data_IF_707221133288
#
_entry.id   IF_707221133288
#
_cell.length_a   1.000
_cell.length_b   1.000
_cell.length_c   1.000
_cell.angle_alpha   90.00
_cell.angle_beta   90.00
_cell.angle_gamma   90.00
#
_symmetry.space_group_name_H-M   'P 1'
#
loop_
_entity.id
_entity.type
_entity.pdbx_description
1 polymer ?
#
# COMPACT_ATOMS: atom_id res chain seq x y z
N UNK A 1 8.43 -23.50 37.55
CA UNK A 1 8.89 -21.67 37.27
C UNK A 1 10.20 -21.56 38.88
N UNK A 2 9.38 -21.66 39.85
CA UNK A 2 9.82 -21.56 41.11
C UNK A 2 11.27 -21.92 41.31
N UNK A 3 11.20 -22.62 40.75
CA UNK A 3 12.55 -23.86 41.10
C UNK A 3 13.83 -22.94 40.11
N UNK A 4 13.40 -22.95 38.55
CA UNK A 4 14.45 -22.44 38.05
C UNK A 4 15.05 -20.84 37.68
N UNK A 5 14.35 -20.35 38.65
CA UNK A 5 14.02 -18.82 39.54
C UNK A 5 15.44 -19.06 40.63
N UNK A 6 15.11 -20.22 41.28
CA UNK A 6 16.22 -20.17 42.93
C UNK A 6 17.30 -20.95 42.23
N UNK A 7 17.49 -21.51 41.16
CA UNK A 7 18.73 -22.19 40.46
C UNK A 7 19.82 -21.07 39.47
N UNK A 8 19.08 -20.17 38.89
CA UNK A 8 19.48 -19.12 38.28
C UNK A 8 19.99 -18.29 39.54
N UNK A 9 19.46 -17.61 40.41
CA UNK A 9 19.74 -16.95 41.83
C UNK A 9 21.00 -17.77 42.50
N UNK A 10 20.90 -18.83 42.63
CA UNK A 10 21.95 -19.55 42.74
C UNK A 10 22.94 -19.50 42.40
N UNK A 11 23.56 -19.50 40.59
CA UNK A 11 23.98 -19.74 39.86
C UNK A 11 24.61 -17.74 39.75
N UNK A 12 23.43 -17.00 40.15
CA UNK A 12 24.40 -15.42 40.09
C UNK A 12 25.23 -15.08 40.97
N UNK A 13 25.01 -15.46 42.34
CA UNK A 13 25.43 -15.62 43.76
C UNK A 13 27.29 -16.51 44.16
N UNK A 14 27.07 -17.26 42.75
CA UNK A 14 28.21 -18.76 42.81
C UNK A 14 29.13 -17.47 41.54
N UNK A 15 28.73 -16.93 40.66
CA UNK A 15 29.21 -15.94 39.91
C UNK A 15 29.74 -14.81 40.60
N UNK A 16 29.41 -14.00 41.29
CA UNK A 16 29.22 -12.82 41.76
C UNK A 16 30.44 -13.38 42.84
N UNK A 17 30.65 -14.26 43.60
CA UNK A 17 31.59 -15.02 44.52
C UNK A 17 33.10 -15.72 44.11
N UNK A 18 32.85 -16.04 42.61
CA UNK A 18 33.87 -15.87 41.52
C UNK A 18 34.24 -14.21 40.92
N UNK A 19 34.04 -13.72 41.00
CA UNK A 19 34.34 -11.86 40.26
C UNK A 19 34.97 -11.52 41.58
N UNK A 20 34.46 -11.58 42.81
CA UNK A 20 34.85 -11.10 44.42
C UNK A 20 36.19 -11.89 44.46
N UNK A 21 36.65 -13.11 43.43
CA UNK A 21 38.16 -13.62 43.57
C UNK A 21 38.68 -13.31 42.72
N UNK A 22 37.90 -12.60 41.42
CA UNK A 22 39.05 -12.35 40.66
C UNK A 22 40.61 -11.16 40.80
N UNK A 23 40.35 -10.34 41.70
CA UNK A 23 41.49 -9.81 42.15
C UNK A 23 42.76 -10.62 42.62
N UNK A 24 42.67 -12.08 42.94
CA UNK A 24 43.99 -12.42 42.90
C UNK A 24 44.31 -13.15 41.47
N UNK A 25 43.42 -13.36 40.47
CA UNK A 25 44.07 -14.20 39.39
C UNK A 25 44.32 -12.95 38.62
N UNK A 26 45.18 -13.09 37.84
CA UNK A 26 45.79 -11.89 36.45
C UNK A 26 44.98 -12.81 35.28
N UNK A 27 43.72 -12.90 35.30
CA UNK A 27 42.85 -13.60 33.82
C UNK A 27 42.56 -12.21 33.20
N UNK A 28 42.99 -12.73 31.73
CA UNK A 28 42.48 -11.33 30.98
C UNK A 28 41.42 -11.94 30.19
N UNK A 29 40.37 -11.43 30.26
CA UNK A 29 38.87 -11.49 29.61
C UNK A 29 39.50 -11.74 28.07
N UNK A 30 39.38 -12.80 27.36
CA UNK A 30 39.69 -13.33 25.78
C UNK A 30 37.99 -12.86 25.49
N UNK A 31 36.81 -12.65 26.32
CA UNK A 31 35.78 -13.29 25.29
C UNK A 31 35.53 -11.74 23.90
N UNK A 32 35.38 -11.99 22.83
CA UNK A 32 34.94 -10.79 22.27
C UNK A 32 33.60 -10.72 22.37
N UNK A 33 32.96 -10.33 23.27
CA UNK A 33 31.72 -9.40 23.62
C UNK A 33 31.27 -8.78 22.04
N UNK A 34 32.06 -7.92 21.37
CA UNK A 34 31.76 -7.36 20.01
C UNK A 34 31.48 -8.16 18.94
N UNK A 35 32.09 -9.45 18.76
CA UNK A 35 31.67 -10.27 17.60
C UNK A 35 30.48 -11.49 17.84
N UNK A 36 30.53 -11.84 19.75
CA UNK A 36 29.31 -11.82 19.82
C UNK A 36 28.07 -11.28 19.92
N UNK A 37 27.86 -10.04 19.94
CA UNK A 37 27.03 -8.94 20.11
C UNK A 37 26.77 -9.00 18.12
N UNK A 38 27.66 -8.71 17.62
CA UNK A 38 27.27 -8.86 16.26
C UNK A 38 27.32 -10.09 15.32
N UNK A 39 27.31 -11.39 15.54
CA UNK A 39 26.10 -12.58 15.30
C UNK A 39 25.17 -12.57 15.65
N UNK A 40 24.68 -12.38 17.28
CA UNK A 40 24.12 -12.33 17.27
C UNK A 40 22.50 -11.11 16.69
N UNK A 41 23.01 -9.84 16.57
CA UNK A 41 22.35 -9.14 15.57
C UNK A 41 21.87 -9.66 14.47
N UNK A 42 22.96 -10.10 13.78
CA UNK A 42 23.21 -10.69 12.39
C UNK A 42 21.83 -11.74 12.18
N UNK A 43 21.77 -12.35 13.20
CA UNK A 43 20.91 -13.85 13.54
C UNK A 43 19.30 -13.56 13.49
N UNK A 44 19.35 -11.84 14.80
CA UNK A 44 17.98 -11.63 14.40
C UNK A 44 17.35 -10.60 13.59
N UNK A 45 18.33 -10.37 12.55
CA UNK A 45 17.79 -9.76 11.58
C UNK A 45 17.53 -10.64 10.43
N UNK A 46 18.34 -11.73 10.53
CA UNK A 46 17.72 -12.61 9.64
C UNK A 46 16.15 -13.34 9.85
N UNK A 47 16.66 -13.46 11.20
CA UNK A 47 15.19 -14.08 11.65
C UNK A 47 13.66 -12.97 11.20
N UNK A 48 14.07 -11.95 11.67
CA UNK A 48 13.22 -10.75 11.22
C UNK A 48 12.61 -10.75 9.77
N UNK A 49 13.84 -11.17 8.85
CA UNK A 49 13.49 -10.69 7.81
C UNK A 49 13.11 -11.72 7.10
N UNK A 50 13.44 -12.90 7.84
CA UNK A 50 12.44 -14.79 7.46
C UNK A 50 11.01 -14.80 7.49
N UNK A 51 10.85 -13.93 9.04
CA UNK A 51 9.36 -14.16 9.53
C UNK A 51 8.19 -12.91 8.60
N UNK A 52 9.10 -11.59 8.00
CA UNK A 52 8.51 -10.23 7.64
C UNK A 52 8.38 -10.91 5.99
N UNK A 53 9.31 -11.68 5.39
CA UNK A 53 9.13 -12.58 3.94
C UNK A 53 8.02 -13.49 4.20
N UNK A 54 7.81 -14.05 5.35
CA UNK A 54 6.59 -15.37 5.27
C UNK A 54 5.13 -14.65 5.51
N UNK A 55 5.22 -13.50 6.05
CA UNK A 55 3.92 -12.54 6.48
C UNK A 55 3.31 -11.95 4.94
N UNK A 56 4.72 -11.65 4.27
CA UNK A 56 4.56 -10.93 3.17
C UNK A 56 3.83 -11.40 1.85
N UNK A 57 4.40 -13.35 1.32
CA UNK A 57 4.10 -13.82 0.84
C UNK A 57 2.69 -14.62 0.95
N UNK A 58 2.14 -14.37 2.63
CA UNK A 58 0.65 -14.65 2.91
C UNK A 58 0.03 -13.22 2.34
N UNK A 59 0.15 -12.44 2.51
CA UNK A 59 -0.73 -10.95 2.06
C UNK A 59 -0.31 -11.26 0.61
N UNK A 60 0.53 -11.57 0.06
CA UNK A 60 0.54 -11.31 -1.84
C UNK A 60 -0.35 -12.56 -2.00
N UNK A 61 -0.23 -13.34 -1.71
CA UNK A 61 -0.78 -14.72 -2.17
C UNK A 61 -2.87 -14.76 -2.17
N UNK A 62 -2.82 -13.56 -0.97
CA UNK A 62 -4.70 -13.47 -0.26
C UNK A 62 -4.54 -12.34 -1.53
N UNK A 63 -4.10 -11.68 -2.01
CA UNK A 63 -4.32 -10.25 -2.62
C UNK A 63 -4.41 -10.67 -4.21
N UNK A 64 -3.52 -11.24 -4.99
CA UNK A 64 -3.41 -11.85 -5.84
C UNK A 64 -4.06 -12.55 -6.02
N UNK A 65 -4.85 -13.94 -4.92
CA UNK A 65 -6.02 -14.50 -5.14
C UNK A 65 -7.35 -13.95 -5.55
N UNK A 66 -7.57 -12.94 -4.75
CA UNK A 66 -8.28 -11.86 -5.09
C UNK A 66 -8.95 -11.01 -6.27
N UNK A 67 -7.39 -10.96 -6.41
CA UNK A 67 -7.57 -9.80 -8.12
C UNK A 67 -7.11 -11.25 -9.00
N UNK A 68 -6.79 -11.98 -8.98
CA UNK A 68 -6.79 -12.67 -9.93
C UNK A 68 -7.81 -13.45 -9.98
N UNK A 69 -8.88 -13.75 -8.74
CA UNK A 69 -10.12 -14.50 -9.00
C UNK A 69 -11.23 -13.29 -9.64
N UNK A 70 -11.24 -11.83 -9.78
CA UNK A 70 -11.70 -10.75 -10.09
C UNK A 70 -11.21 -10.70 -11.42
N UNK A 71 -10.26 -10.84 -12.07
CA UNK A 71 -9.62 -10.55 -13.45
C UNK A 71 -10.06 -12.07 -14.09
N UNK A 72 -9.85 -13.67 -13.53
CA UNK A 72 -10.76 -14.64 -14.50
C UNK A 72 -11.75 -14.77 -14.35
N UNK A 73 -12.61 -13.85 -13.55
CA UNK A 73 -14.17 -13.51 -14.10
C UNK A 73 -14.32 -12.89 -15.12
N UNK A 74 -13.70 -11.89 -14.65
CA UNK A 74 -13.36 -10.54 -16.65
C UNK A 74 -13.06 -11.03 -17.34
N UNK A 75 -12.39 -12.16 -17.72
CA UNK A 75 -11.81 -12.30 -18.42
C UNK A 75 -12.69 -13.85 -19.04
N UNK A 76 -13.51 -14.23 -18.51
CA UNK A 76 -13.99 -15.27 -18.68
C UNK A 76 -15.53 -14.54 -19.33
N UNK A 77 -16.22 -13.83 -18.59
CA UNK A 77 -16.61 -13.07 -19.43
C UNK A 77 -16.97 -12.43 -20.36
N UNK A 78 -15.42 -11.89 -20.83
CA UNK A 78 -15.37 -11.13 -22.31
C UNK A 78 -14.99 -12.33 -23.07
N UNK A 79 -14.39 -13.38 -22.84
CA UNK A 79 -14.34 -14.26 -23.86
C UNK A 79 -15.74 -14.80 -23.72
N UNK A 80 -16.50 -15.56 -22.78
CA UNK A 80 -17.76 -15.57 -23.50
C UNK A 80 -18.60 -14.23 -24.25
N UNK A 81 -18.60 -13.59 -24.32
CA UNK A 81 -18.99 -12.21 -24.98
C UNK A 81 -18.34 -12.18 -26.32
N UNK A 82 -17.15 -12.51 -26.89
CA UNK A 82 -17.09 -12.63 -28.04
C UNK A 82 -17.20 -13.86 -28.57
N UNK A 83 -17.06 -15.00 -28.07
CA UNK A 83 -17.81 -15.81 -28.77
C UNK A 83 -19.16 -16.11 -29.22
N UNK A 84 -20.06 -15.22 -28.23
CA UNK A 84 -21.22 -15.16 -28.47
C UNK A 84 -21.82 -14.54 -29.36
N UNK A 85 -21.27 -13.20 -29.51
CA UNK A 85 -20.93 -12.15 -30.77
C UNK A 85 -20.24 -13.13 -32.33
N UNK A 86 -19.29 -13.88 -32.11
CA UNK A 86 -19.06 -14.25 -33.43
C UNK A 86 -20.41 -15.40 -33.76
N UNK A 87 -21.07 -15.90 -33.11
CA UNK A 87 -22.19 -17.25 -33.08
C UNK A 87 -23.57 -16.36 -33.90
N UNK A 88 -23.47 -15.37 -32.89
CA UNK A 88 -24.65 -14.20 -33.87
C UNK A 88 -24.43 -14.07 -35.04
N UNK A 89 -23.41 -13.66 -35.06
CA UNK A 89 -23.02 -12.94 -36.53
C UNK A 89 -23.20 -14.21 -37.56
N UNK A 90 -22.87 -15.41 -37.06
CA UNK A 90 -22.92 -16.27 -38.17
C UNK A 90 -24.21 -16.65 -38.58
N UNK A 91 -24.98 -16.49 -37.35
CA UNK A 91 -26.53 -17.36 -37.51
C UNK A 91 -27.41 -15.74 -38.23
N UNK A 92 -26.78 -14.69 -38.26
CA UNK A 92 -27.18 -13.24 -39.44
C UNK A 92 -27.13 -13.65 -40.68
N UNK A 93 -25.40 -14.06 -40.52
CA UNK A 93 -25.28 -14.51 -42.14
C UNK A 93 -26.28 -15.23 -42.88
N UNK A 94 -26.25 -16.77 -42.15
CA UNK A 94 -27.09 -17.76 -42.47
C UNK A 94 -28.21 -17.10 -42.88
N UNK A 95 -29.29 -16.29 -41.94
CA UNK A 95 -30.10 -15.56 -42.01
C UNK A 95 -30.59 -14.73 -43.30
N UNK A 96 -29.67 -13.96 -43.58
CA UNK A 96 -29.48 -12.96 -44.86
C UNK A 96 -29.59 -13.79 -46.04
N UNK A 97 -28.95 -14.57 -45.87
CA UNK A 97 -28.53 -15.67 -47.04
C UNK A 97 -29.82 -16.70 -47.66
N UNK A 98 -30.72 -17.11 -46.65
CA UNK A 98 -31.65 -17.60 -46.75
C UNK A 98 -32.86 -16.36 -47.07
N UNK A 99 -32.79 -15.39 -46.66
CA UNK A 99 -33.78 -14.51 -46.95
C UNK A 99 -33.20 -14.01 -48.42
N UNK A 100 -32.30 -14.26 -48.90
CA UNK A 100 -31.94 -13.55 -50.16
C UNK A 100 -32.68 -14.61 -51.42
N UNK A 101 -32.66 -16.60 -50.72
CA UNK A 101 -33.64 -17.02 -51.94
C UNK A 101 -35.17 -17.40 -51.52
N UNK A 102 -35.53 -16.74 -50.51
CA UNK A 102 -37.27 -17.02 -49.68
C UNK A 102 -37.77 -16.49 -50.62
N UNK A 103 -38.70 -17.11 -50.64
CA UNK A 103 -40.66 -15.82 -51.32
C UNK A 103 -41.59 -16.31 -50.63
N UNK A 104 -42.28 -15.41 -50.64
CA UNK A 104 -43.68 -15.60 -50.28
C UNK A 104 -43.98 -15.57 -48.68
N UNK A 105 -44.92 -16.88 -47.78
CA UNK A 105 -45.02 -16.58 -46.57
C UNK A 105 -43.60 -17.03 -45.66
N UNK A 106 -42.67 -17.81 -46.43
CA UNK A 106 -41.41 -18.15 -45.36
C UNK A 106 -40.37 -17.06 -45.54
N UNK A 107 -40.38 -16.25 -46.05
CA UNK A 107 -39.89 -14.55 -46.22
C UNK A 107 -40.00 -14.00 -45.15
N UNK A 108 -41.43 -13.73 -44.88
CA UNK A 108 -41.90 -13.11 -43.62
C UNK A 108 -41.38 -14.05 -42.34
N UNK A 109 -41.66 -15.47 -42.13
CA UNK A 109 -40.92 -15.68 -41.45
C UNK A 109 -39.48 -16.13 -40.52
N UNK A 110 -38.96 -15.85 -41.70
CA UNK A 110 -37.72 -15.41 -42.07
C UNK A 110 -37.19 -14.31 -41.05
N UNK A 111 -37.84 -12.69 -41.62
CA UNK A 111 -37.69 -11.66 -41.66
C UNK A 111 -37.91 -11.85 -40.03
N UNK A 112 -38.76 -11.95 -39.26
CA UNK A 112 -38.79 -12.13 -37.99
C UNK A 112 -38.07 -12.41 -37.22
N UNK A 113 -37.46 -14.18 -37.46
CA UNK A 113 -36.04 -14.49 -36.82
C UNK A 113 -34.80 -13.17 -36.83
N UNK A 114 -34.79 -12.40 -38.26
CA UNK A 114 -33.51 -11.72 -38.09
C UNK A 114 -33.96 -10.31 -37.06
N UNK A 115 -35.21 -10.32 -36.82
CA UNK A 115 -35.31 -9.31 -35.95
C UNK A 115 -35.20 -9.57 -34.86
N UNK A 116 -35.55 -10.91 -34.02
CA UNK A 116 -35.38 -11.00 -32.77
C UNK A 116 -33.61 -11.26 -32.81
N UNK A 117 -33.19 -11.62 -33.55
CA UNK A 117 -31.39 -11.99 -33.48
C UNK A 117 -30.62 -10.52 -33.74
N UNK A 118 -31.27 -9.78 -34.39
CA UNK A 118 -30.79 -8.14 -33.89
C UNK A 118 -31.37 -7.72 -32.67
N UNK A 119 -32.72 -8.36 -32.04
CA UNK A 119 -32.46 -7.59 -30.91
C UNK A 119 -31.90 -8.34 -29.64
N UNK A 120 -31.20 -9.53 -30.36
CA UNK A 120 -30.34 -10.08 -28.91
C UNK A 120 -29.26 -9.59 -29.33
N UNK A 121 -28.59 -9.28 -30.45
CA UNK A 121 -27.47 -8.71 -30.65
C UNK A 121 -27.00 -7.03 -29.67
N UNK A 122 -28.16 -6.60 -29.87
CA UNK A 122 -28.28 -5.36 -29.47
C UNK A 122 -28.07 -5.60 -27.56
N UNK A 123 -28.99 -6.52 -27.14
CA UNK A 123 -29.08 -7.15 -25.60
C UNK A 123 -27.53 -7.07 -25.14
N UNK A 124 -26.61 -8.35 -26.31
CA UNK A 124 -25.41 -8.65 -25.53
C UNK A 124 -24.30 -7.49 -25.62
N UNK A 125 -24.93 -6.51 -26.77
CA UNK A 125 -23.57 -5.59 -26.78
C UNK A 125 -24.08 -4.65 -26.10
N UNK A 126 -25.01 -4.42 -25.16
CA UNK A 126 -25.64 -3.48 -23.98
C UNK A 126 -25.21 -4.21 -22.81
N UNK A 127 -24.75 -5.56 -22.91
CA UNK A 127 -24.02 -6.30 -21.44
C UNK A 127 -22.59 -6.05 -21.29
N UNK A 128 -21.78 -6.13 -22.50
CA UNK A 128 -20.61 -6.13 -22.86
C UNK A 128 -20.64 -4.83 -23.01
N UNK A 129 -20.57 -3.66 -22.86
CA UNK A 129 -20.33 -2.05 -22.39
C UNK A 129 -20.82 -2.26 -21.26
N UNK A 130 -21.65 -2.60 -20.57
CA UNK A 130 -21.81 -2.75 -19.04
C UNK A 130 -20.58 -3.25 -18.55
N UNK A 131 -20.64 -4.37 -18.73
CA UNK A 131 -19.39 -5.05 -18.02
C UNK A 131 -17.85 -4.09 -18.15
N UNK A 132 -17.43 -3.57 -19.62
CA UNK A 132 -16.61 -3.11 -19.82
C UNK A 132 -16.34 -1.59 -18.72
N UNK A 133 -17.65 -0.77 -18.82
CA UNK A 133 -17.45 0.15 -17.99
C UNK A 133 -17.38 -0.06 -16.31
N UNK A 134 -17.60 -1.54 -16.08
CA UNK A 134 -17.25 -1.81 -14.47
C UNK A 134 -16.09 -2.37 -14.53
N UNK A 135 -15.09 -2.94 -15.14
CA UNK A 135 -14.32 -3.16 -15.38
C UNK A 135 -12.97 -1.74 -15.16
N UNK A 136 -13.64 -0.32 -15.73
CA UNK A 136 -13.07 0.98 -15.40
C UNK A 136 -13.44 1.25 -14.38
N UNK A 137 -14.48 0.80 -13.62
CA UNK A 137 -14.82 1.80 -12.51
C UNK A 137 -14.15 0.22 -11.17
N UNK A 138 -13.41 -0.53 -11.37
CA UNK A 138 -12.81 -0.97 -10.89
C UNK A 138 -11.03 -0.59 -10.55
N UNK A 139 -11.20 -0.01 -11.74
CA UNK A 139 -9.18 0.74 -11.45
C UNK A 139 -9.57 2.00 -11.23
N UNK A 140 -10.86 2.63 -10.54
CA UNK A 140 -10.99 4.10 -10.07
C UNK A 140 -10.55 4.25 -9.07
N UNK A 141 -10.08 5.47 -8.12
CA UNK A 141 -9.66 5.42 -7.21
C UNK A 141 -9.00 7.19 -6.91
N UNK A 142 -8.23 6.70 -5.83
CA UNK A 142 -7.76 7.58 -5.05
C UNK A 142 -5.84 7.96 -5.45
N UNK A 143 -5.09 8.42 -5.26
CA UNK A 143 -3.60 8.29 -5.11
C UNK A 143 -3.37 9.57 -4.20
N UNK A 144 -2.74 9.26 -2.60
CA UNK A 144 -2.84 10.61 -1.81
C UNK A 144 -1.29 10.56 -2.15
N UNK A 145 -1.09 11.73 -1.78
CA UNK A 145 0.64 12.27 -1.22
C UNK A 145 0.70 12.46 0.06
N UNK A 146 0.75 11.97 1.86
CA UNK A 146 1.12 11.99 3.10
C UNK A 146 2.05 12.42 3.74
N UNK A 147 2.14 13.23 4.41
CA UNK A 147 3.68 13.16 5.50
C UNK A 147 3.62 13.25 6.90
N UNK A 148 4.25 13.50 7.45
CA UNK A 148 4.48 13.66 9.19
C UNK A 148 5.13 13.73 9.76
N UNK A 149 5.75 14.97 9.73
CA UNK A 149 7.08 15.62 9.82
C UNK A 149 7.55 15.23 11.48
N UNK A 150 6.51 15.47 12.71
CA UNK A 150 6.45 14.60 13.33
C UNK A 150 7.77 13.88 13.93
N UNK A 151 7.01 12.61 12.93
CA UNK A 151 6.91 10.90 13.10
C UNK A 151 8.80 10.54 12.04
N UNK A 152 8.96 11.67 10.67
CA UNK A 152 9.64 11.56 10.01
C UNK A 152 10.59 12.27 9.14
N UNK A 153 10.35 13.50 9.83
CA UNK A 153 11.39 14.70 9.63
C UNK A 153 10.19 15.10 8.34
N UNK A 154 11.14 16.27 7.83
CA UNK A 154 10.87 17.24 6.36
C UNK A 154 11.16 16.33 5.58
N UNK A 155 10.05 17.02 4.29
CA UNK A 155 10.53 15.96 2.98
C UNK A 155 10.61 14.89 2.77
N UNK A 156 9.83 14.09 3.69
CA UNK A 156 9.38 12.48 3.97
C UNK A 156 7.93 12.14 3.25
N UNK A 157 8.01 11.65 2.45
CA UNK A 157 6.45 11.60 1.92
C UNK A 157 6.08 10.33 1.78
N UNK A 158 5.06 9.69 2.20
CA UNK A 158 4.23 8.29 1.90
C UNK A 158 3.46 8.94 0.43
N UNK A 159 3.62 7.67 -0.94
CA UNK A 159 2.60 7.96 -1.49
C UNK A 159 2.21 6.16 -1.81
N UNK A 160 0.52 6.50 -1.73
CA UNK A 160 0.01 5.42 -2.00
C UNK A 160 -1.53 5.51 -2.99
N UNK A 161 -2.49 5.04 -2.81
CA UNK A 161 -3.73 4.36 -3.47
C UNK A 161 -4.93 3.67 -2.61
N UNK A 162 -6.10 4.46 -2.95
CA UNK A 162 -7.27 4.14 -2.09
C UNK A 162 -8.14 3.75 -3.23
N UNK A 163 -9.50 3.04 -2.66
CA UNK A 163 -10.04 2.82 -3.80
C UNK A 163 -11.33 2.87 -2.50
N UNK A 164 -11.66 3.38 -1.40
CA UNK A 164 -12.43 3.97 -0.75
C UNK A 164 -13.42 5.10 -1.16
N UNK A 165 -14.76 4.94 -1.01
CA UNK A 165 -15.73 5.62 -0.77
C UNK A 165 -14.96 7.31 -0.37
N UNK A 166 -14.84 7.17 0.73
CA UNK A 166 -14.27 7.93 1.80
C UNK A 166 -12.76 7.89 1.66
N UNK A 167 -11.89 8.76 0.88
CA UNK A 167 -10.25 8.53 0.71
C UNK A 167 -9.65 8.94 2.18
N UNK A 168 -10.09 10.16 2.56
CA UNK A 168 -9.87 10.59 3.90
C UNK A 168 -9.86 9.63 5.39
N UNK A 169 -10.71 8.48 5.13
CA UNK A 169 -10.32 7.90 6.39
C UNK A 169 -9.65 6.91 6.19
N UNK A 170 -8.94 6.53 4.66
CA UNK A 170 -7.70 5.53 4.85
C UNK A 170 -6.72 6.14 5.29
N UNK A 171 -6.31 7.81 5.30
CA UNK A 171 -5.27 8.46 5.48
C UNK A 171 -5.28 8.30 7.34
N UNK A 172 -6.92 8.44 8.11
CA UNK A 172 -7.01 8.06 9.45
C UNK A 172 -6.36 7.10 9.90
N UNK A 173 -6.83 5.97 9.59
CA UNK A 173 -6.14 4.76 10.05
C UNK A 173 -4.90 4.62 9.55
N UNK A 174 -4.53 4.95 8.20
CA UNK A 174 -2.62 5.07 8.71
C UNK A 174 -2.07 5.61 9.77
N UNK A 175 -2.29 7.00 10.09
CA UNK A 175 -2.45 7.44 11.41
C UNK A 175 -2.20 6.77 12.63
N UNK A 176 -3.54 6.78 12.88
CA UNK A 176 -3.88 5.72 14.44
C UNK A 176 -3.08 4.76 14.96
N UNK A 177 -2.65 4.31 13.82
CA UNK A 177 -2.29 2.32 14.18
C UNK A 177 -0.93 2.43 14.03
N UNK A 178 0.46 3.52 13.54
CA UNK A 178 1.51 3.35 13.61
C UNK A 178 2.29 4.31 13.64
N UNK A 179 2.00 5.48 14.09
CA UNK A 179 2.68 6.88 14.34
C UNK A 179 2.04 7.92 15.03
N UNK A 180 3.08 8.66 15.84
CA UNK A 180 2.73 9.95 17.29
C UNK A 180 1.62 10.92 16.97
N UNK A 181 2.31 11.04 15.45
CA UNK A 181 1.23 12.42 15.06
C UNK A 181 0.73 12.24 13.56
N UNK A 182 -1.17 12.66 13.32
CA UNK A 182 -1.51 12.58 12.78
C UNK A 182 -0.70 12.82 10.85
N UNK A 183 -1.25 12.05 9.98
CA UNK A 183 -0.86 12.34 8.41
C UNK A 183 -1.20 13.56 7.99
N UNK A 184 -0.51 14.52 7.73
CA UNK A 184 -1.00 15.96 6.80
C UNK A 184 -0.86 15.37 5.68
N UNK A 185 -2.22 16.00 4.52
CA UNK A 185 -2.49 15.77 3.18
C UNK A 185 -1.86 16.44 2.51
N UNK A 186 -1.20 16.23 1.07
CA UNK A 186 -0.91 17.45 0.69
C UNK A 186 -1.59 17.04 -0.62
N UNK A 187 -1.83 16.07 -1.24
CA UNK A 187 -2.55 15.87 -2.43
C UNK A 187 -3.58 14.58 -2.19
N UNK A 188 -4.84 14.68 -2.84
CA UNK A 188 -5.68 14.09 -2.77
C UNK A 188 -6.25 13.80 -4.29
N UNK A 189 -5.81 12.62 -5.31
CA UNK A 189 -5.87 12.47 -6.65
C UNK A 189 -6.98 11.89 -6.78
N UNK A 190 -8.10 12.10 -7.77
CA UNK A 190 -8.96 11.32 -8.21
C UNK A 190 -8.24 11.05 -9.43
N UNK A 191 -8.56 9.86 -9.99
CA UNK A 191 -7.74 9.43 -10.99
C UNK A 191 -8.72 7.95 -11.63
N UNK A 192 -9.11 7.68 -12.86
CA UNK A 192 -9.80 6.52 -13.73
C UNK A 192 -9.00 5.23 -13.06
N UNK A 193 -7.72 5.43 -13.15
CA UNK A 193 -6.33 4.41 -13.49
C UNK A 193 -5.47 4.81 -12.08
N UNK A 194 -5.79 4.47 -10.73
CA UNK A 194 -5.19 4.93 -9.71
C UNK A 194 -4.14 4.25 -9.65
N UNK A 195 -3.89 2.62 -10.15
CA UNK A 195 -2.71 1.68 -10.10
C UNK A 195 -1.69 1.90 -10.82
N UNK A 196 -2.32 2.33 -11.96
CA UNK A 196 -1.07 3.06 -12.60
C UNK A 196 -0.51 4.29 -12.80
N UNK A 197 -0.75 5.30 -11.72
CA UNK A 197 -0.67 6.37 -11.33
C UNK A 197 0.44 6.53 -10.44
N UNK A 198 -0.13 5.57 -9.36
CA UNK A 198 0.78 5.33 -8.25
C UNK A 198 2.29 4.12 -8.80
N UNK A 199 2.23 3.45 -9.70
CA UNK A 199 3.19 3.19 -10.50
C UNK A 199 4.16 3.87 -10.98
N UNK A 200 4.17 4.61 -11.59
CA UNK A 200 4.49 5.91 -12.51
C UNK A 200 4.93 6.30 -11.46
N UNK A 201 4.48 6.93 -9.92
CA UNK A 201 5.72 7.47 -9.31
C UNK A 201 6.62 6.64 -8.35
N UNK A 202 5.94 5.59 -8.10
CA UNK A 202 6.94 4.99 -7.18
C UNK A 202 7.89 4.34 -8.23
N UNK A 203 7.94 3.92 -9.56
CA UNK A 203 9.28 4.06 -10.24
C UNK A 203 9.84 5.09 -10.25
N UNK A 204 9.62 6.22 -10.30
CA UNK A 204 10.13 7.72 -10.65
C UNK A 204 11.36 7.40 -9.16
N UNK A 205 10.12 7.71 -7.84
CA UNK A 205 10.63 8.15 -6.62
C UNK A 205 11.63 6.47 -5.79
N UNK A 206 11.47 5.30 -6.58
CA UNK A 206 12.88 4.30 -6.28
C UNK A 206 14.02 4.79 -5.81
N UNK A 207 14.77 5.13 -6.32
CA UNK A 207 15.69 6.34 -5.95
C UNK A 207 16.24 6.98 -4.39
N UNK A 208 14.45 7.49 -4.26
CA UNK A 208 14.73 8.39 -3.06
C UNK A 208 13.59 7.35 -1.72
N UNK A 209 13.86 6.33 -1.92
CA UNK A 209 13.12 5.55 -0.56
C UNK A 209 14.05 5.54 0.61
N UNK A 210 13.22 6.02 1.70
CA UNK A 210 13.83 5.90 2.90
C UNK A 210 14.49 4.47 3.56
N UNK A 211 13.63 3.49 3.47
CA UNK A 211 13.80 2.07 3.20
C UNK A 211 13.98 1.53 2.43
N UNK A 212 15.62 0.86 2.19
CA UNK A 212 16.70 0.33 1.16
C UNK A 212 16.05 -1.00 1.53
N UNK A 213 15.85 -1.71 2.64
CA UNK A 213 15.46 -2.98 2.96
C UNK A 213 14.03 -3.51 2.91
N UNK A 214 13.54 -2.74 3.30
CA UNK A 214 11.62 -3.37 3.23
C UNK A 214 11.12 -2.15 2.25
N UNK A 215 11.26 -2.43 1.31
CA UNK A 215 10.64 -2.03 -0.02
C UNK A 215 8.74 -1.87 0.05
N UNK A 216 8.03 -2.38 1.12
CA UNK A 216 6.67 -2.11 1.35
C UNK A 216 6.73 -0.67 1.83
N UNK A 217 7.79 -0.60 2.84
CA UNK A 217 7.51 0.81 3.54
C UNK A 217 7.70 2.24 2.41
N UNK A 218 6.52 2.58 1.60
CA UNK A 218 6.52 3.32 0.54
C UNK A 218 6.61 4.76 1.20
N UNK A 219 7.75 5.02 1.92
CA UNK A 219 8.03 6.92 2.62
C UNK A 219 9.55 7.09 1.16
N UNK A 220 9.53 8.11 1.11
CA UNK A 220 9.69 8.76 -0.34
C UNK A 220 10.67 10.05 0.55
N UNK A 221 12.16 10.00 0.20
CA UNK A 221 12.66 11.34 1.01
C UNK A 221 13.05 12.65 -0.01
N UNK A 222 12.43 13.35 -0.68
CA UNK A 222 12.08 14.14 -2.04
C UNK A 222 11.14 15.32 -1.64
N UNK A 223 11.83 16.44 -2.34
CA UNK A 223 11.26 17.69 -2.64
C UNK A 223 9.68 17.34 -3.26
N UNK A 224 8.80 18.09 -2.56
CA UNK A 224 7.29 17.60 -2.77
C UNK A 224 7.12 18.36 -4.73
N UNK A 225 7.32 19.08 -5.10
CA UNK A 225 8.04 19.48 -6.32
C UNK A 225 7.85 18.47 -7.35
N UNK A 226 8.61 17.51 -6.67
CA UNK A 226 8.85 16.37 -7.64
C UNK A 226 7.86 15.62 -7.87
N UNK A 227 7.16 15.30 -6.75
CA UNK A 227 6.23 14.38 -6.96
C UNK A 227 5.09 15.17 -7.60
N UNK A 228 4.65 16.32 -7.66
CA UNK A 228 3.78 16.72 -8.44
C UNK A 228 4.14 17.08 -9.95
N UNK A 229 5.39 17.58 -9.84
CA UNK A 229 5.77 17.18 -11.87
C UNK A 229 5.36 15.97 -12.31
N UNK A 230 5.62 14.93 -11.33
CA UNK A 230 5.33 13.28 -11.87
C UNK A 230 4.07 13.68 -12.67
N UNK A 231 3.13 13.83 -10.96
CA UNK A 231 1.68 13.70 -11.26
C UNK A 231 1.32 14.34 -12.61
N UNK A 232 1.42 16.27 -12.44
CA UNK A 232 1.34 16.52 -13.65
C UNK A 232 1.53 16.29 -15.48
N UNK A 233 2.88 15.34 -15.26
CA UNK A 233 2.72 14.50 -16.49
C UNK A 233 2.29 13.36 -16.77
N UNK A 234 1.62 12.74 -15.81
CA UNK A 234 1.08 11.17 -16.26
C UNK A 234 -0.83 11.71 -15.84
N UNK A 235 -1.26 12.51 -15.28
CA UNK A 235 -2.64 12.79 -15.19
C UNK A 235 -2.72 14.36 -15.41
N UNK A 236 -2.06 14.96 -15.36
CA UNK A 236 -2.49 16.95 -15.73
C UNK A 236 -2.09 17.46 -14.49
N UNK A 237 -3.03 18.70 -14.19
CA UNK A 237 -2.88 19.44 -13.20
C UNK A 237 -3.77 19.48 -11.82
N UNK A 238 -3.51 19.50 -11.19
CA UNK A 238 -3.88 19.17 -9.28
C UNK A 238 -3.35 20.35 -8.43
N UNK A 239 -5.02 20.34 -7.86
CA UNK A 239 -4.58 20.38 -6.81
C UNK A 239 -3.86 20.10 -5.29
N UNK A 240 -3.14 20.95 -4.81
CA UNK A 240 -2.09 20.30 -3.71
C UNK A 240 -1.84 21.52 -2.88
N UNK A 241 -1.40 20.81 -1.14
CA UNK A 241 -1.07 22.05 -0.39
C UNK A 241 0.43 21.71 -0.02
N UNK A 242 1.52 23.26 -0.37
CA UNK A 242 2.58 22.50 -0.75
C UNK A 242 2.92 22.65 1.12
N UNK A 243 2.65 23.56 2.18
CA UNK A 243 2.68 23.68 3.05
C UNK A 243 1.45 22.81 4.20
N UNK A 244 1.24 21.76 4.85
CA UNK A 244 0.21 21.13 5.51
C UNK A 244 0.22 21.93 7.07
N UNK A 245 -0.60 22.15 7.87
CA UNK A 245 -0.79 22.84 9.21
C UNK A 245 -0.02 21.91 10.15
N UNK A 246 0.00 20.86 10.35
CA UNK A 246 0.74 19.92 11.32
C UNK A 246 0.70 20.39 12.91
N UNK A 247 -0.74 20.23 13.00
CA UNK A 247 -0.87 21.45 13.91
C UNK A 247 -0.30 20.50 15.93
N UNK A 248 -0.97 19.33 15.31
CA UNK A 248 -0.18 18.38 16.49
C UNK A 248 1.13 18.78 16.85
N UNK A 249 2.29 18.47 15.61
CA UNK A 249 3.60 18.67 15.86
C UNK A 249 3.74 20.04 16.08
N UNK A 250 3.33 20.68 15.40
CA UNK A 250 3.88 22.80 16.19
C UNK A 250 3.12 23.38 17.51
N UNK A 251 2.78 22.68 17.88
CA UNK A 251 1.42 22.40 19.33
C UNK A 251 2.57 21.78 20.32
N UNK A 252 2.92 20.77 20.43
CA UNK A 252 4.14 19.67 21.07
C UNK A 252 5.26 20.89 20.97
N UNK A 253 5.59 21.17 19.99
CA UNK A 253 7.10 22.29 20.11
C UNK A 253 7.07 23.71 20.77
N UNK A 254 6.12 24.23 20.85
CA UNK A 254 5.39 25.23 21.55
C UNK A 254 5.40 24.50 22.55
N UNK A 255 5.08 23.99 23.35
CA UNK A 255 4.54 23.57 24.69
C UNK A 255 6.54 22.69 25.04
N UNK A 256 6.93 22.08 24.30
CA UNK A 256 8.72 21.74 25.56
C UNK A 256 9.13 23.52 25.39
N UNK A 257 8.90 24.15 24.64
CA UNK A 257 9.83 25.44 24.57
C UNK A 257 9.31 25.93 25.90
N UNK A 258 7.88 25.90 26.12
CA UNK A 258 7.13 26.41 27.15
C UNK A 258 7.45 25.90 28.67
N UNK A 259 7.85 24.50 28.42
CA UNK A 259 8.94 23.52 29.70
C UNK A 259 10.45 23.82 29.60
N UNK A 260 10.68 23.96 28.90
CA UNK A 260 12.27 24.43 29.26
C UNK A 260 12.72 25.53 29.67
N UNK A 261 12.07 26.61 29.38
CA UNK A 261 11.91 27.74 29.90
C UNK A 261 11.48 27.53 31.70
N UNK A 262 10.33 26.83 32.02
CA UNK A 262 9.91 26.89 33.41
C UNK A 262 10.71 25.74 34.11
N UNK A 263 11.72 24.62 33.50
CA UNK A 263 12.58 24.11 33.56
C UNK A 263 13.97 24.82 34.34
N UNK A 264 14.02 25.85 33.28
CA UNK A 264 15.38 26.93 33.43
C UNK A 264 15.31 27.69 34.44
N UNK A 265 13.98 28.46 34.56
CA UNK A 265 13.64 29.26 35.93
C UNK A 265 13.42 28.63 37.07
N UNK A 266 13.35 27.11 37.36
CA UNK A 266 13.15 26.46 38.75
C UNK A 266 14.40 26.18 38.62
N UNK A 267 15.79 25.67 37.98
CA UNK A 267 17.11 25.41 37.79
C UNK A 267 17.63 26.57 38.90
N UNK A 268 17.45 27.41 38.01
CA UNK A 268 17.72 29.07 38.46
C UNK A 268 17.59 29.29 40.36
N UNK A 269 16.23 29.23 40.39
CA UNK A 269 15.97 29.28 41.89
C UNK A 269 16.49 28.11 43.01
N UNK A 270 16.61 27.26 42.30
CA UNK A 270 17.37 26.04 43.04
C UNK A 270 18.68 26.17 43.33
N UNK A 271 19.64 26.87 42.56
CA UNK A 271 21.23 27.43 42.80
C UNK A 271 21.31 28.77 43.41
N UNK A 272 20.20 29.50 43.76
CA UNK A 272 20.23 30.38 44.40
C UNK A 272 20.00 30.55 46.29
#
# INVERSE_FOLDING_TARGET
MKKKLQDIKKERELYKGLIAKYDFFHLEDHSDWEAVEKEFKEKVLALQAAQEEREYQNEIKRQMKEERQRQEELERRQREAEEEEKRLEEQQRAIDEALALAEGTYKAELEQQRLELEQKIADVHKQYERAKSMAQLTRQGHVYIISNIGSFGENVYKVGMTRRLEPMDRVKELGDASVPFDFDVHAMISCDDAPALEKALHDYLERYRVNKVNLRKEFFRVELEKIIEVVKHHHGNIEYVANPAALQYYRTLEMEGQDSEMYEEQASLATA
#
